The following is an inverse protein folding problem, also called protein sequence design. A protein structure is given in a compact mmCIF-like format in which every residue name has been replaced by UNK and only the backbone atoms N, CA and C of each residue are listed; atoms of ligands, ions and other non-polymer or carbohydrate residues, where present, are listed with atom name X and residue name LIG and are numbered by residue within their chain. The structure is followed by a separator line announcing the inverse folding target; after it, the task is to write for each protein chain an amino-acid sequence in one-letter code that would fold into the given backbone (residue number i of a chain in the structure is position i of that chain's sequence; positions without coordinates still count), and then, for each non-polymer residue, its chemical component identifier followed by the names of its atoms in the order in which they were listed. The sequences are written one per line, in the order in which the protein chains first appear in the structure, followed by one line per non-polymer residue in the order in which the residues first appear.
data_IF_075282548815
#
_entry.id   IF_075282548815
#
_cell.length_a   1.000
_cell.length_b   1.000
_cell.length_c   1.000
_cell.angle_alpha   90.00
_cell.angle_beta   90.00
_cell.angle_gamma   90.00
#
_symmetry.space_group_name_H-M   'P 1'
#
loop_
_entity.id
_entity.type
_entity.pdbx_description
1 polymer ?
#
# COMPACT_ATOMS: atom_id res chain seq x y z
N UNK A 1 0.15 -4.10 42.98
CA UNK A 1 -0.11 -2.93 42.16
C UNK A 1 1.32 -2.03 41.88
N UNK A 2 2.56 -1.92 42.30
CA UNK A 2 3.88 -1.92 41.94
C UNK A 2 4.10 -2.61 41.29
N UNK A 3 4.24 -4.15 41.27
CA UNK A 3 4.80 -5.11 40.52
C UNK A 3 4.08 -5.12 39.05
N UNK A 4 2.65 -4.89 38.85
CA UNK A 4 2.14 -4.91 37.52
C UNK A 4 2.55 -3.81 36.76
N UNK A 5 3.02 -2.40 37.09
CA UNK A 5 3.58 -1.49 36.50
C UNK A 5 4.94 -1.91 35.48
N UNK A 6 5.80 -2.41 37.04
CA UNK A 6 7.30 -2.49 36.52
C UNK A 6 7.50 -3.65 35.23
N UNK A 7 6.13 -4.62 35.22
CA UNK A 7 5.94 -5.49 34.41
C UNK A 7 5.53 -5.04 32.99
N UNK A 8 4.69 -4.18 33.28
CA UNK A 8 3.98 -3.42 31.83
C UNK A 8 4.99 -2.08 31.38
N UNK A 9 6.13 -1.69 32.17
CA UNK A 9 6.78 -0.62 31.42
C UNK A 9 8.24 -1.64 30.83
N UNK A 10 8.85 -2.60 31.54
CA UNK A 10 9.30 -3.32 31.13
C UNK A 10 8.95 -3.88 30.01
N UNK A 11 7.94 -4.66 29.61
CA UNK A 11 7.43 -5.07 28.70
C UNK A 11 7.58 -3.76 27.17
N UNK A 12 6.94 -2.72 27.77
CA UNK A 12 7.14 -1.44 26.73
C UNK A 12 8.53 -1.36 26.31
N UNK A 13 9.52 -0.97 27.52
CA UNK A 13 10.98 -0.86 27.05
C UNK A 13 11.57 -2.20 26.31
N UNK A 14 11.29 -3.33 26.35
CA UNK A 14 11.39 -4.48 25.34
C UNK A 14 11.17 -4.50 24.07
N UNK A 15 9.72 -3.92 23.73
CA UNK A 15 8.87 -3.97 22.22
C UNK A 15 9.42 -2.82 21.52
N UNK A 16 10.12 -1.56 22.60
CA UNK A 16 11.09 -0.50 21.82
C UNK A 16 12.42 -1.11 21.88
N UNK A 17 12.86 -2.33 22.45
CA UNK A 17 14.52 -2.70 21.97
C UNK A 17 14.52 -3.60 20.59
N UNK A 18 13.26 -4.44 20.26
CA UNK A 18 13.08 -4.79 19.30
C UNK A 18 13.55 -4.19 17.76
N UNK A 19 14.88 -4.86 16.65
CA UNK A 19 15.45 -3.91 15.66
C UNK A 19 13.83 -4.16 14.85
N UNK A 20 13.24 -3.38 14.68
CA UNK A 20 12.45 -2.64 13.75
C UNK A 20 13.09 -3.15 12.14
N UNK A 21 11.65 -3.79 11.92
CA UNK A 21 11.95 -4.56 10.22
C UNK A 21 11.67 -3.59 9.18
N UNK A 22 11.87 -2.70 8.48
CA UNK A 22 10.90 -2.05 7.83
C UNK A 22 10.74 -2.55 6.35
N UNK A 23 9.36 -2.40 5.24
CA UNK A 23 9.31 -2.76 4.23
C UNK A 23 8.95 -1.71 3.54
N UNK A 24 9.17 -1.67 2.66
CA UNK A 24 8.45 -0.45 1.81
C UNK A 24 7.27 -1.36 0.96
N UNK A 25 5.99 -0.94 0.54
CA UNK A 25 4.89 -1.47 -0.06
C UNK A 25 4.59 -0.81 -1.06
N UNK A 26 4.96 -0.65 -2.38
CA UNK A 26 4.57 0.02 -3.53
C UNK A 26 3.10 -0.26 -3.89
N UNK A 27 2.19 0.30 -3.98
CA UNK A 27 0.86 -0.37 -4.31
C UNK A 27 0.19 0.45 -5.43
N UNK A 28 0.14 -0.81 -6.37
CA UNK A 28 -0.64 -0.13 -7.60
C UNK A 28 0.16 0.66 -8.77
N UNK A 29 1.07 0.70 -9.03
CA UNK A 29 2.46 2.11 -9.90
C UNK A 29 1.97 1.07 -11.06
N UNK A 30 0.77 0.85 -12.06
CA UNK A 30 0.11 0.63 -13.20
C UNK A 30 -0.06 1.98 -14.33
N UNK A 31 0.30 1.18 -15.22
CA UNK A 31 -0.36 2.41 -16.71
C UNK A 31 -1.09 2.93 -16.48
N UNK A 32 -2.38 1.77 -16.48
CA UNK A 32 -4.00 2.29 -16.13
C UNK A 32 -4.08 3.32 -14.91
N UNK A 33 -3.71 3.13 -13.99
CA UNK A 33 -3.57 4.17 -12.75
C UNK A 33 -2.66 5.18 -12.87
N UNK A 34 -2.02 5.65 -14.73
CA UNK A 34 -1.39 6.63 -14.36
C UNK A 34 -2.38 7.90 -15.76
N UNK A 35 -1.66 9.06 -16.04
CA UNK A 35 -2.36 9.70 -16.94
C UNK A 35 -2.13 9.05 -18.31
N UNK A 36 -3.34 8.99 -18.60
CA UNK A 36 -3.52 8.15 -20.48
C UNK A 36 -4.26 6.52 -20.11
N UNK A 37 -4.46 6.16 -18.68
CA UNK A 37 -4.44 4.95 -18.48
C UNK A 37 -6.18 4.79 -17.91
N UNK A 38 -6.44 3.33 -18.25
CA UNK A 38 -7.92 3.38 -18.29
C UNK A 38 -8.59 3.66 -17.06
N UNK A 39 -8.26 3.76 -16.00
CA UNK A 39 -8.94 4.54 -14.66
C UNK A 39 -7.91 5.55 -13.87
N UNK A 40 -7.43 6.58 -15.03
CA UNK A 40 -6.40 7.23 -14.63
C UNK A 40 -6.44 8.21 -13.37
N UNK A 41 -5.60 7.96 -12.48
CA UNK A 41 -5.33 8.99 -11.07
C UNK A 41 -5.01 10.02 -11.67
N UNK A 42 -5.29 11.25 -11.38
CA UNK A 42 -5.21 12.91 -11.39
C UNK A 42 -3.43 12.34 -11.10
N UNK A 43 -2.99 13.16 -11.77
CA UNK A 43 -0.73 13.13 -11.50
C UNK A 43 -0.42 12.30 -11.04
N UNK A 44 -1.12 10.97 -11.06
CA UNK A 44 -0.35 9.43 -10.61
C UNK A 44 0.69 9.27 -10.71
N UNK A 45 1.03 9.52 -12.37
CA UNK A 45 2.90 9.73 -12.37
C UNK A 45 3.56 9.94 -11.65
N UNK A 46 3.40 11.35 -11.15
CA UNK A 46 3.84 11.65 -9.60
C UNK A 46 4.77 11.29 -8.78
N UNK A 47 3.81 10.17 -8.54
CA UNK A 47 4.68 9.24 -7.38
C UNK A 47 5.62 8.94 -7.56
N UNK A 48 6.00 8.40 -8.70
CA UNK A 48 6.80 7.68 -9.20
C UNK A 48 8.78 8.05 -9.03
N UNK A 49 8.58 9.20 -8.95
CA UNK A 49 10.29 10.13 -8.83
C UNK A 49 10.29 9.80 -7.34
N UNK A 50 9.61 9.68 -6.37
CA UNK A 50 9.65 9.89 -4.75
C UNK A 50 9.40 8.66 -4.43
N UNK A 51 8.66 7.17 -4.96
CA UNK A 51 8.88 6.17 -4.54
C UNK A 51 10.27 5.43 -5.07
N UNK A 52 10.69 6.16 -5.74
CA UNK A 52 12.56 5.46 -6.99
C UNK A 52 13.15 5.90 -5.94
N UNK A 53 13.02 7.26 -5.04
CA UNK A 53 14.18 8.06 -3.99
C UNK A 53 13.95 7.11 -3.03
N UNK A 54 12.68 7.06 -2.46
CA UNK A 54 12.12 6.13 -1.36
C UNK A 54 13.11 4.82 -1.20
N UNK A 55 12.87 4.15 -2.87
CA UNK A 55 13.60 2.26 -2.58
C UNK A 55 14.92 2.46 -1.67
N UNK A 56 15.51 2.99 -2.16
CA UNK A 56 17.06 3.47 -1.49
C UNK A 56 17.64 3.41 -0.15
N UNK A 57 16.24 3.97 0.46
CA UNK A 57 16.19 3.58 2.00
C UNK A 57 15.68 2.77 2.73
N UNK A 58 15.18 1.62 1.45
CA UNK A 58 14.65 0.33 2.42
C UNK A 58 15.43 -1.25 2.00
N UNK A 59 15.67 -2.15 2.59
CA UNK A 59 16.58 -3.34 2.31
C UNK A 59 15.09 -4.57 1.85
N UNK A 60 13.74 -4.20 2.11
CA UNK A 60 12.78 -4.89 1.45
C UNK A 60 11.84 -3.99 0.63
N UNK A 61 11.73 -4.16 -0.25
CA UNK A 61 10.62 -3.26 -1.21
C UNK A 61 9.50 -4.61 -1.96
N UNK A 62 8.39 -4.39 -1.73
CA UNK A 62 7.55 -5.11 -2.29
C UNK A 62 6.69 -4.34 -3.04
N UNK A 63 5.89 -5.08 -4.18
CA UNK A 63 4.58 -3.83 -4.78
C UNK A 63 3.66 -5.07 -4.98
N UNK A 64 2.36 -4.17 -5.24
CA UNK A 64 0.71 -5.01 -5.51
C UNK A 64 1.22 -4.04 -6.96
N UNK A 65 -0.03 -5.15 -7.28
CA UNK A 65 -0.76 -5.13 -9.04
C UNK A 65 -1.90 -5.38 -8.91
N UNK A 66 -2.82 -4.54 -8.96
CA UNK A 66 -4.63 -4.96 -9.54
C UNK A 66 -4.11 -5.75 -10.79
N UNK A 67 -5.11 -7.18 -10.55
CA UNK A 67 -4.76 -8.29 -12.18
C UNK A 67 -6.04 -8.96 -12.27
N UNK A 68 -7.14 -8.25 -13.00
CA UNK A 68 -8.29 -8.40 -12.94
C UNK A 68 -8.82 -9.53 -14.19
N UNK A 69 -9.24 -10.42 -14.09
CA UNK A 69 -10.11 -11.09 -15.12
C UNK A 69 -10.41 -10.40 -16.73
N UNK A 70 -10.63 -10.50 -17.29
CA UNK A 70 -11.58 -9.87 -18.82
C UNK A 70 -12.85 -10.63 -17.83
N UNK A 71 -13.53 -8.77 -17.65
CA UNK A 71 -15.04 -9.45 -17.73
C UNK A 71 -15.80 -9.65 -16.32
N UNK A 72 -14.29 -8.97 -15.21
CA UNK A 72 -14.53 -8.89 -13.62
C UNK A 72 -15.53 -8.08 -13.14
N UNK A 73 -16.23 -8.37 -12.20
CA UNK A 73 -17.52 -7.56 -11.56
C UNK A 73 -17.53 -6.40 -11.58
N UNK A 74 -16.64 -5.93 -11.21
CA UNK A 74 -16.70 -4.58 -10.84
C UNK A 74 -16.94 -3.67 -12.07
N UNK A 75 -16.64 -4.02 -13.42
CA UNK A 75 -16.23 -3.13 -14.51
C UNK A 75 -18.03 -3.22 -14.76
N UNK A 76 -18.61 -3.96 -14.26
CA UNK A 76 -20.24 -3.80 -14.32
C UNK A 76 -20.96 -2.50 -13.91
N UNK A 77 -20.00 -2.26 -12.77
CA UNK A 77 -20.85 -1.57 -11.32
C UNK A 77 -20.16 -0.14 -11.28
N UNK A 78 -19.00 -0.09 -11.11
CA UNK A 78 -17.87 0.58 -10.40
C UNK A 78 -16.99 1.34 -11.32
N UNK A 79 -15.98 0.64 -12.01
CA UNK A 79 -15.04 1.10 -12.68
C UNK A 79 -15.14 0.67 -14.10
N UNK A 80 -14.33 1.14 -14.77
CA UNK A 80 -14.42 0.63 -16.31
C UNK A 80 -13.15 -0.03 -16.21
N UNK A 81 -12.89 -1.48 -17.42
CA UNK A 81 -12.13 -1.95 -17.30
C UNK A 81 -10.36 -1.38 -17.19
N UNK A 82 -10.11 -1.76 -16.71
CA UNK A 82 -8.48 -1.83 -16.39
C UNK A 82 -7.75 -2.85 -15.36
N UNK A 83 -6.71 -2.38 -15.53
CA UNK A 83 -5.52 -3.58 -15.16
C UNK A 83 -6.20 -5.08 -15.95
N UNK A 84 -6.28 -5.03 -16.84
CA UNK A 84 -6.78 -6.87 -17.47
C UNK A 84 -5.59 -7.18 -17.68
N UNK A 85 -5.89 -8.15 -17.04
CA UNK A 85 -4.26 -9.92 -17.14
C UNK A 85 -3.89 -9.83 -18.33
N UNK A 86 -2.68 -9.91 -17.70
CA UNK A 86 -1.28 -9.85 -19.25
C UNK A 86 -1.63 -8.60 -20.37
N UNK A 87 -2.04 -7.10 -19.97
CA UNK A 87 -2.63 -6.16 -20.36
C UNK A 87 -1.01 -4.97 -20.26
N UNK A 88 -1.50 -4.34 -21.30
CA UNK A 88 -0.36 -3.18 -21.35
C UNK A 88 -0.27 -2.48 -19.75
N UNK A 89 -2.13 -2.05 -19.62
CA UNK A 89 -2.48 -1.52 -18.60
C UNK A 89 -2.31 -1.91 -17.27
N UNK A 90 -1.99 -3.19 -16.97
CA UNK A 90 -1.74 -3.84 -15.94
C UNK A 90 -0.07 -3.80 -15.48
N UNK A 91 0.59 -3.53 -16.41
CA UNK A 91 2.00 -3.49 -16.18
C UNK A 91 1.91 -2.36 -15.55
N UNK A 92 3.45 -2.33 -14.68
CA UNK A 92 3.80 -1.27 -14.62
C UNK A 92 4.81 -0.19 -14.78
N UNK A 93 4.32 1.05 -14.74
CA UNK A 93 4.65 2.28 -15.26
C UNK A 93 6.03 1.87 -15.43
N UNK A 94 6.72 2.50 -16.83
CA UNK A 94 8.32 2.44 -17.31
C UNK A 94 9.41 2.81 -16.55
N UNK A 95 8.61 4.20 -15.49
CA UNK A 95 9.40 4.83 -15.28
C UNK A 95 9.89 4.60 -13.62
N UNK A 96 9.13 3.22 -12.74
CA UNK A 96 9.23 2.69 -11.91
C UNK A 96 10.25 1.88 -11.80
N UNK A 97 11.54 2.04 -10.86
CA UNK A 97 12.48 1.32 -10.89
C UNK A 97 11.80 -0.05 -10.27
N UNK A 98 12.36 -1.04 -11.21
CA UNK A 98 11.46 -2.71 -10.65
C UNK A 98 12.50 -3.20 -10.38
N UNK A 99 13.96 -2.93 -10.35
CA UNK A 99 15.01 -3.56 -9.79
C UNK A 99 15.06 -4.07 -8.66
N UNK A 100 14.91 -3.59 -7.61
CA UNK A 100 14.37 -3.93 -6.32
C UNK A 100 13.37 -4.30 -5.66
N UNK A 101 12.40 -4.20 -6.34
CA UNK A 101 10.95 -5.52 -5.81
C UNK A 101 11.60 -6.82 -5.36
N UNK A 102 11.63 -6.97 -4.19
CA UNK A 102 11.93 -8.47 -4.16
C UNK A 102 10.81 -9.36 -4.69
N UNK A 103 9.31 -9.13 -4.27
CA UNK A 103 8.13 -9.73 -4.94
C UNK A 103 7.25 -8.58 -4.98
N UNK A 104 6.28 -9.20 -6.08
CA UNK A 104 4.47 -8.46 -6.41
C UNK A 104 3.59 -9.37 -6.52
N UNK A 105 2.85 -8.77 -5.18
CA UNK A 105 1.54 -9.78 -4.90
C UNK A 105 0.31 -8.84 -5.91
N UNK A 106 -0.10 -10.11 -6.83
CA UNK A 106 -1.48 -9.81 -7.19
C UNK A 106 -2.90 -10.07 -6.37
N UNK A 107 -3.61 -8.91 -7.09
CA UNK A 107 -4.92 -8.66 -6.01
C UNK A 107 -5.97 -8.25 -6.97
N UNK A 108 -7.22 -8.65 -6.69
CA UNK A 108 -8.34 -8.37 -7.78
C UNK A 108 -8.28 -9.52 -8.77
N UNK A 109 -7.59 -10.77 -8.77
CA UNK A 109 -7.61 -12.10 -9.32
C UNK A 109 -8.96 -12.92 -9.41
N UNK A 110 -10.05 -12.50 -8.35
CA UNK A 110 -11.45 -13.01 -8.26
C UNK A 110 -12.20 -12.55 -9.65
N UNK A 111 -13.04 -13.41 -10.43
CA UNK A 111 -13.85 -12.83 -11.68
C UNK A 111 -14.95 -12.60 -10.63
N UNK A 112 -15.27 -12.57 -9.35
CA UNK A 112 -16.77 -12.06 -8.88
C UNK A 112 -16.41 -10.82 -7.36
N UNK A 113 -15.12 -11.35 -6.80
CA UNK A 113 -15.15 -10.07 -5.83
C UNK A 113 -13.75 -9.61 -6.06
N UNK A 114 -13.74 -8.44 -5.86
CA UNK A 114 -12.48 -7.18 -5.95
C UNK A 114 -12.12 -7.43 -4.74
N UNK A 115 -10.65 -6.88 -5.01
CA UNK A 115 -9.37 -6.58 -3.79
C UNK A 115 -8.93 -5.13 -3.95
N UNK A 116 -9.34 -4.52 -2.61
CA UNK A 116 -8.64 -2.80 -2.70
C UNK A 116 -7.69 -3.07 -2.23
N UNK A 117 -7.70 -3.99 -0.90
CA UNK A 117 -6.20 -4.34 -0.04
C UNK A 117 -5.23 -5.00 -0.74
N UNK A 118 -3.90 -4.84 -0.69
CA UNK A 118 -2.59 -5.54 -1.20
C UNK A 118 -2.86 -6.41 0.12
N UNK A 119 -3.83 -7.00 0.95
CA UNK A 119 -3.69 -8.10 2.01
C UNK A 119 -4.81 -9.07 1.52
N UNK A 120 -6.13 -8.28 1.31
CA UNK A 120 -7.12 -9.29 1.41
C UNK A 120 -7.95 -8.82 0.35
N UNK A 121 -9.17 -9.96 -0.17
CA UNK A 121 -9.89 -9.58 -1.24
C UNK A 121 -11.02 -8.42 -0.45
N UNK A 122 -11.92 -7.62 -0.96
CA UNK A 122 -12.76 -6.77 -0.45
C UNK A 122 -13.45 -7.85 0.79
N UNK A 123 -14.46 -9.01 0.63
CA UNK A 123 -14.79 -10.12 1.81
C UNK A 123 -13.83 -10.28 2.98
N UNK A 124 -12.61 -10.18 3.06
CA UNK A 124 -11.63 -10.67 3.36
C UNK A 124 -11.98 -11.97 3.59
N UNK A 125 -11.92 -13.01 2.69
CA UNK A 125 -12.18 -14.49 2.07
C UNK A 125 -10.54 -14.81 2.12
N UNK A 126 -10.20 -14.37 1.12
CA UNK A 126 -8.73 -14.70 0.47
C UNK A 126 -7.77 -13.66 0.79
N UNK A 127 -6.61 -14.20 1.44
CA UNK A 127 -5.34 -13.43 1.39
C UNK A 127 -4.43 -13.26 -0.08
N UNK A 128 -4.02 -12.11 0.01
CA UNK A 128 -2.72 -12.37 -1.18
C UNK A 128 -1.30 -13.08 -1.09
N UNK A 129 -1.20 -13.29 0.29
CA UNK A 129 -0.18 -13.53 0.89
C UNK A 129 0.89 -12.73 1.10
N UNK A 130 0.75 -11.66 0.97
CA UNK A 130 1.56 -10.23 1.33
C UNK A 130 1.93 -10.34 3.09
N UNK A 131 0.89 -10.57 3.88
CA UNK A 131 0.74 -10.35 5.50
C UNK A 131 1.41 -11.53 5.47
N UNK A 132 1.63 -12.73 5.12
CA UNK A 132 2.34 -13.82 5.89
C UNK A 132 3.57 -13.57 5.15
N UNK A 133 4.04 -12.95 3.70
CA UNK A 133 5.43 -13.04 3.16
C UNK A 133 6.29 -11.87 4.31
N UNK A 134 5.49 -10.84 4.56
CA UNK A 134 6.12 -9.66 5.62
C UNK A 134 6.58 -10.36 6.51
N UNK A 135 5.10 -11.33 7.75
CA UNK A 135 5.83 -11.66 8.44
C UNK A 135 6.67 -12.81 8.71
N UNK A 136 7.12 -13.65 7.96
CA UNK A 136 7.79 -14.59 7.45
C UNK A 136 9.13 -13.44 7.06
N UNK A 137 9.28 -12.68 6.72
CA UNK A 137 10.63 -11.94 6.73
C UNK A 137 10.81 -11.21 7.87
N UNK A 138 10.64 -11.39 8.96
CA UNK A 138 10.50 -10.46 10.58
C UNK A 138 10.04 -9.20 10.36
N UNK A 139 9.19 -8.33 9.24
CA UNK A 139 8.67 -7.17 9.18
C UNK A 139 7.87 -7.27 10.61
N UNK A 140 8.06 -5.79 11.14
CA UNK A 140 7.27 -4.93 12.40
C UNK A 140 6.65 -3.93 11.50
N UNK A 141 7.26 -2.99 10.76
CA UNK A 141 7.18 -2.01 10.38
C UNK A 141 6.87 -1.52 8.76
N UNK A 142 5.94 -1.49 8.15
CA UNK A 142 5.65 -1.17 6.73
C UNK A 142 4.93 0.39 6.50
N UNK A 143 5.79 0.47 5.58
CA UNK A 143 5.48 2.29 4.84
C UNK A 143 4.90 2.04 3.46
N UNK A 144 3.75 2.66 3.16
CA UNK A 144 2.98 2.27 1.89
C UNK A 144 2.99 3.76 1.10
N UNK A 145 3.44 3.32 -0.04
CA UNK A 145 3.19 4.46 -0.87
C UNK A 145 2.36 4.00 -2.19
N UNK A 146 1.62 5.19 -3.10
CA UNK A 146 1.30 4.55 -4.61
C UNK A 146 -0.03 5.08 -4.84
N UNK A 147 -1.07 4.10 -5.65
CA UNK A 147 -2.11 4.25 -5.68
C UNK A 147 -3.24 3.64 -5.54
N UNK A 148 -4.61 3.88 -5.59
CA UNK A 148 -4.63 5.35 -5.04
C UNK A 148 -4.85 5.58 -3.48
N UNK A 149 -4.31 6.60 -3.04
CA UNK A 149 -4.73 7.23 -1.65
C UNK A 149 -6.00 6.49 -0.86
N UNK A 150 -7.43 7.45 -1.41
CA UNK A 150 -8.25 6.80 -1.45
C UNK A 150 -9.17 5.43 -1.44
N UNK A 151 -8.61 4.58 -1.80
CA UNK A 151 -8.86 2.97 -2.17
C UNK A 151 -7.48 2.42 -1.76
N UNK A 152 -7.01 1.72 -3.33
CA UNK A 152 -5.93 0.53 -2.62
C UNK A 152 -4.84 0.59 -1.70
N UNK A 153 -4.22 2.38 -1.50
CA UNK A 153 -3.40 2.64 -0.87
C UNK A 153 -4.45 2.75 1.32
N UNK A 154 -5.02 3.06 1.14
CA UNK A 154 -6.15 3.17 2.54
C UNK A 154 -6.67 1.97 2.85
N UNK A 155 -7.40 0.85 2.29
CA UNK A 155 -7.15 -0.83 2.41
C UNK A 155 -6.13 -1.23 2.52
N UNK A 156 -5.38 -0.84 1.95
CA UNK A 156 -3.93 -1.96 2.84
C UNK A 156 -3.22 -1.12 3.87
N UNK A 157 -3.57 -0.37 4.21
CA UNK A 157 -2.81 0.55 5.45
C UNK A 157 -4.13 0.01 6.57
N UNK A 158 -5.35 0.16 6.59
CA UNK A 158 -6.09 -0.39 7.35
C UNK A 158 -5.82 -2.02 8.14
N UNK A 159 -5.57 -2.83 6.82
CA UNK A 159 -5.61 -3.91 6.68
C UNK A 159 -4.14 -4.42 7.41
N UNK A 160 -3.13 -3.20 6.77
CA UNK A 160 -1.67 -3.49 7.64
C UNK A 160 -1.95 -3.19 9.30
N UNK A 161 -2.22 -2.58 9.46
CA UNK A 161 -2.68 -2.05 11.03
C UNK A 161 -3.53 -3.36 11.61
N UNK A 162 -4.58 -3.88 10.87
CA UNK A 162 -5.19 -5.34 12.04
C UNK A 162 -4.58 -6.10 11.51
N UNK A 163 -3.20 -6.69 10.68
CA UNK A 163 -2.32 -7.52 11.02
C UNK A 163 -1.38 -7.48 12.09
N UNK A 164 -1.63 -5.97 12.45
CA UNK A 164 -0.23 -6.15 14.23
C UNK A 164 0.84 -5.03 13.32
N UNK A 165 1.02 -4.63 12.03
CA UNK A 165 2.03 -3.77 11.66
C UNK A 165 2.08 -2.49 12.15
N UNK A 166 2.86 -1.56 12.63
CA UNK A 166 3.22 -0.04 12.34
C UNK A 166 2.75 -0.07 11.37
N UNK A 167 2.14 0.78 10.79
CA UNK A 167 1.96 1.47 9.42
C UNK A 167 2.30 3.14 9.08
N UNK A 168 2.98 2.85 8.60
CA UNK A 168 3.22 4.60 7.73
C UNK A 168 2.84 4.55 6.38
N UNK A 169 2.38 6.03 6.17
CA UNK A 169 1.69 6.36 4.41
C UNK A 169 2.40 7.42 4.42
N UNK A 170 3.01 7.62 3.09
CA UNK A 170 3.93 8.73 2.52
C UNK A 170 2.97 9.35 1.67
N UNK A 171 2.22 10.34 2.41
CA UNK A 171 1.43 11.50 1.78
C UNK A 171 1.78 12.18 0.37
N UNK A 172 2.87 12.34 -0.08
CA UNK A 172 3.23 13.17 -1.19
C UNK A 172 3.90 11.65 -2.42
N UNK A 173 3.93 10.86 -1.48
CA UNK A 173 3.96 9.35 -2.52
C UNK A 173 3.09 9.11 -2.79
N UNK A 174 1.68 9.88 -2.99
CA UNK A 174 0.66 8.90 -3.14
C UNK A 174 -0.58 9.98 -3.66
N UNK A 175 -1.71 9.25 -4.57
CA UNK A 175 -2.48 10.24 -5.36
C UNK A 175 -3.52 9.53 -5.21
N UNK A 176 -4.98 10.46 -5.16
CA UNK A 176 -6.27 9.83 -4.79
C UNK A 176 -7.18 9.81 -6.36
N UNK A 177 -8.15 8.89 -6.41
CA UNK A 177 -9.27 8.93 -7.56
C UNK A 177 -9.99 10.37 -7.48
N UNK A 178 -9.73 10.57 -6.27
CA UNK A 178 -10.87 12.13 -6.08
C UNK A 178 -12.78 11.75 -6.55
N UNK A 179 -13.00 10.88 -6.67
CA UNK A 179 -14.40 10.28 -6.66
C UNK A 179 -15.73 11.54 -6.80
N UNK A 180 -15.11 11.87 -5.26
CA UNK A 180 -15.60 13.11 -5.04
C UNK A 180 -14.39 13.74 -4.08
N UNK A 181 -14.64 15.80 -4.55
CA UNK A 181 -13.94 16.58 -3.58
C UNK A 181 -13.50 15.88 -1.81
N UNK A 182 -12.11 16.26 -1.60
CA UNK A 182 -12.00 15.39 -0.76
C UNK A 182 -12.04 14.37 -0.23
N UNK A 183 -12.11 13.14 -1.13
CA UNK A 183 -11.91 12.17 -0.61
C UNK A 183 -10.71 11.80 0.36
N UNK A 184 -9.54 12.10 -0.76
CA UNK A 184 -8.30 11.72 -0.53
C UNK A 184 -7.72 12.39 1.38
N UNK A 185 -8.55 13.32 0.97
CA UNK A 185 -8.06 14.07 2.78
C UNK A 185 -8.90 13.13 3.73
N UNK A 186 -10.03 12.95 3.02
CA UNK A 186 -10.65 11.55 4.46
C UNK A 186 -9.98 10.35 4.41
N UNK A 187 -9.94 9.61 3.48
CA UNK A 187 -8.97 8.94 3.32
C UNK A 187 -7.97 9.04 4.32
N UNK A 188 -7.04 9.84 4.43
CA UNK A 188 -5.69 10.08 4.95
C UNK A 188 -5.98 10.07 6.65
N UNK A 189 -7.39 10.85 6.79
CA UNK A 189 -7.48 11.24 8.29
C UNK A 189 -8.55 9.91 8.74
N UNK A 190 -8.58 8.96 8.02
CA UNK A 190 -9.40 7.78 8.75
C UNK A 190 -8.18 7.12 8.57
N UNK A 191 -7.13 6.50 8.19
CA UNK A 191 -5.69 5.74 8.14
C UNK A 191 -5.33 6.58 9.63
N UNK A 192 -5.03 7.51 9.85
CA UNK A 192 -4.68 8.72 11.00
C UNK A 192 -5.32 7.85 12.24
N UNK A 193 -6.51 8.03 11.95
CA UNK A 193 -7.63 7.64 13.59
C UNK A 193 -7.53 6.46 13.61
N UNK A 194 -7.45 5.21 12.86
CA UNK A 194 -6.86 4.07 12.74
C UNK A 194 -5.69 3.38 13.27
N UNK A 195 -4.78 4.70 13.19
CA UNK A 195 -3.19 4.41 13.82
C UNK A 195 -2.16 4.57 13.01
N UNK A 196 -2.63 4.58 11.79
CA UNK A 196 -1.36 5.32 11.22
C UNK A 196 -1.02 6.37 11.14
N UNK A 197 1.15 6.43 10.62
CA UNK A 197 1.48 7.96 10.67
C UNK A 197 1.57 8.11 9.33
N UNK A 198 1.09 9.48 8.94
CA UNK A 198 1.03 9.90 7.60
C UNK A 198 1.83 10.98 7.96
N UNK A 199 2.93 10.90 7.44
CA UNK A 199 4.52 11.53 6.94
C UNK A 199 4.43 12.25 5.01
N UNK A 200 5.02 12.91 5.20
CA UNK A 200 5.75 13.50 3.91
C UNK A 200 7.29 12.71 4.15
N UNK A 201 7.70 12.75 2.38
CA UNK A 201 8.51 11.30 2.32
C UNK A 201 9.91 12.34 2.74
N UNK A 202 10.44 13.46 2.76
CA UNK A 202 11.19 14.40 3.72
C UNK A 202 11.67 13.54 4.97
N UNK A 203 10.59 12.77 5.72
CA UNK A 203 10.79 12.72 6.87
C UNK A 203 11.64 11.19 7.23
N UNK A 204 11.46 10.75 6.19
CA UNK A 204 11.68 9.12 5.68
C UNK A 204 13.94 9.38 4.88
N UNK A 205 14.00 10.46 3.79
CA UNK A 205 14.84 10.03 3.55
C UNK A 205 15.81 11.00 4.40
N UNK A 206 15.80 11.94 5.00
CA UNK A 206 17.18 12.39 5.91
C UNK A 206 16.86 14.01 5.68
N UNK A 207 17.58 14.68 6.49
CA UNK A 207 17.74 16.16 5.83
C UNK A 207 18.85 15.58 4.94
N UNK A 208 19.38 16.89 3.60
CA UNK A 208 20.10 16.34 2.82
C UNK A 208 21.52 17.07 3.55
#
# INVERSE_FOLDING_TARGET
MVLANELTEQAALDARARPTKRALILVDIQNDFCPGGALAVREGDRVVPIVNELQKHFDLIVATKDWHPVGHSSFATLWPPHCIQESTGAEFVPTLDTTRIARTFLKGTDMAVDSYSGFFDNEHKRATGLGDYLKAQGVTDVVIAGLATDYCVKFSALDALQLGFHTTVVRDACRGVEVNPGDTDRALAEMAEAGAEIVESQALLGEP
#
